data_IF_469590411477
#
_entry.id   IF_469590411477
#
_cell.length_a   1.000
_cell.length_b   1.000
_cell.length_c   1.000
_cell.angle_alpha   90.00
_cell.angle_beta   90.00
_cell.angle_gamma   90.00
#
_symmetry.space_group_name_H-M   'P 1'
#
loop_
_entity.id
_entity.type
_entity.pdbx_description
1 polymer ?
#
# COMPACT_ATOMS: atom_id res chain seq x y z
N UNK A 1 7.49 37.97 30.79
CA UNK A 1 8.29 37.13 30.63
C UNK A 1 8.25 35.68 29.75
N UNK A 2 7.25 34.96 29.32
CA UNK A 2 7.25 33.98 28.69
C UNK A 2 7.47 34.08 27.85
N UNK A 3 6.79 34.79 27.04
CA UNK A 3 6.95 35.28 25.12
C UNK A 3 8.52 35.91 24.74
N UNK A 4 9.21 36.59 26.34
CA UNK A 4 10.99 36.87 26.14
C UNK A 4 11.63 35.77 26.06
N UNK A 5 11.32 34.60 26.97
CA UNK A 5 11.96 33.34 27.36
C UNK A 5 12.03 33.00 25.55
N UNK A 6 10.65 32.15 25.28
CA UNK A 6 10.63 32.05 24.06
C UNK A 6 11.33 32.35 22.89
N UNK A 7 11.13 33.86 22.59
CA UNK A 7 11.83 34.47 21.73
C UNK A 7 13.44 34.62 22.04
N UNK A 8 14.27 35.12 23.17
CA UNK A 8 15.50 34.21 23.59
C UNK A 8 16.16 33.05 23.58
N UNK A 9 15.42 32.18 23.98
CA UNK A 9 15.41 30.64 23.89
C UNK A 9 15.46 29.94 22.44
N UNK A 10 15.34 30.64 21.35
CA UNK A 10 14.40 30.24 19.39
C UNK A 10 13.82 29.70 19.53
N UNK A 11 12.26 29.42 20.68
CA UNK A 11 11.38 29.13 20.44
C UNK A 11 11.12 27.91 22.19
N UNK A 12 12.22 28.23 22.42
CA UNK A 12 12.21 27.24 23.97
C UNK A 12 12.44 27.68 25.04
N UNK A 13 11.56 27.49 25.80
CA UNK A 13 11.50 28.37 27.27
C UNK A 13 11.56 26.72 28.80
N UNK A 14 11.68 26.80 29.64
CA UNK A 14 11.63 26.51 30.90
C UNK A 14 11.03 27.28 32.13
N UNK A 15 10.08 26.75 32.67
CA UNK A 15 9.84 27.52 34.16
C UNK A 15 9.53 26.47 35.05
N UNK A 16 9.88 26.94 35.96
CA UNK A 16 10.35 26.10 37.33
C UNK A 16 9.43 26.79 38.35
N UNK A 17 8.34 25.83 38.15
CA UNK A 17 6.75 25.75 39.30
C UNK A 17 7.17 25.66 40.69
N UNK A 18 7.74 26.71 41.30
CA UNK A 18 7.79 27.02 42.74
C UNK A 18 6.41 25.95 43.53
N UNK A 19 6.50 25.27 44.45
CA UNK A 19 6.04 24.36 45.79
C UNK A 19 6.32 25.27 46.56
N UNK A 20 5.25 24.87 48.15
CA UNK A 20 5.14 25.65 49.08
C UNK A 20 6.11 25.13 49.87
N UNK A 21 6.40 23.50 49.79
CA UNK A 21 7.10 22.81 50.12
C UNK A 21 7.77 21.85 48.86
N UNK A 22 9.33 21.72 48.69
CA UNK A 22 10.14 21.43 47.98
C UNK A 22 10.81 21.65 46.60
N UNK A 23 11.81 20.45 46.18
CA UNK A 23 12.33 21.37 44.84
C UNK A 23 10.85 21.94 43.97
N UNK A 24 11.84 23.01 42.71
CA UNK A 24 10.74 23.74 42.03
C UNK A 24 10.53 22.13 41.01
N UNK A 25 9.42 22.48 40.34
CA UNK A 25 9.16 21.61 39.09
C UNK A 25 9.49 21.88 38.49
N UNK A 26 9.71 21.62 37.56
CA UNK A 26 10.57 21.89 36.00
C UNK A 26 9.65 21.67 34.80
N UNK A 27 8.78 22.41 34.34
CA UNK A 27 8.26 22.29 33.17
C UNK A 27 9.05 22.52 31.76
N UNK A 28 8.71 22.46 30.88
CA UNK A 28 9.54 22.84 29.48
C UNK A 28 8.90 23.12 28.32
N UNK A 29 8.88 24.08 28.04
CA UNK A 29 8.03 24.57 26.55
C UNK A 29 8.67 24.68 25.65
N UNK A 30 8.26 24.01 24.17
CA UNK A 30 8.86 24.97 23.23
C UNK A 30 7.53 25.00 22.25
N UNK A 31 7.84 26.42 21.36
CA UNK A 31 6.76 26.83 19.68
C UNK A 31 7.02 25.57 19.12
N UNK A 32 6.14 25.51 18.46
CA UNK A 32 5.35 24.53 17.12
C UNK A 32 5.58 23.36 17.66
N UNK A 33 5.78 22.21 16.42
CA UNK A 33 6.08 21.01 16.55
C UNK A 33 7.46 20.65 17.07
N UNK A 34 7.50 20.85 18.10
CA UNK A 34 9.04 20.31 18.88
C UNK A 34 8.39 19.94 20.19
N UNK A 35 9.60 18.82 20.63
CA UNK A 35 9.67 17.92 21.74
C UNK A 35 10.33 18.75 22.49
N UNK A 36 10.04 18.96 23.12
CA UNK A 36 11.31 20.12 24.90
C UNK A 36 12.02 18.70 25.64
N UNK A 37 11.35 17.60 25.70
CA UNK A 37 12.29 16.84 26.51
C UNK A 37 12.53 15.96 25.58
N UNK A 38 12.79 15.51 24.21
CA UNK A 38 13.56 14.94 23.22
C UNK A 38 14.00 15.87 22.38
N UNK A 39 14.15 16.99 21.93
CA UNK A 39 15.14 18.32 21.22
C UNK A 39 14.23 17.46 19.48
N UNK A 40 13.47 16.83 19.56
CA UNK A 40 12.93 16.46 18.35
C UNK A 40 12.09 17.24 17.61
N UNK A 41 12.17 17.46 16.47
CA UNK A 41 11.59 18.70 15.59
C UNK A 41 10.80 18.09 14.55
N UNK A 42 9.25 18.59 14.57
CA UNK A 42 8.18 18.13 13.45
C UNK A 42 8.00 19.03 12.32
N UNK A 43 8.36 18.83 10.78
CA UNK A 43 7.71 19.28 10.15
C UNK A 43 6.29 19.96 9.76
N UNK A 44 5.87 20.84 9.71
CA UNK A 44 4.00 21.28 9.89
C UNK A 44 3.71 20.24 8.99
N UNK A 45 2.80 19.72 9.03
CA UNK A 45 1.78 18.75 7.98
C UNK A 45 1.12 19.38 6.65
N UNK A 46 1.77 18.96 5.81
CA UNK A 46 1.30 19.41 4.55
C UNK A 46 0.53 18.16 3.63
N UNK A 47 -0.56 18.57 2.58
CA UNK A 47 -0.97 17.07 1.98
C UNK A 47 0.14 16.20 1.15
N UNK A 48 1.02 16.80 0.52
CA UNK A 48 2.32 16.50 0.06
C UNK A 48 2.96 15.64 0.84
N UNK A 49 2.81 15.57 1.99
CA UNK A 49 3.42 14.60 3.02
C UNK A 49 2.96 13.87 3.27
N UNK A 50 1.48 13.24 3.09
CA UNK A 50 0.84 12.28 3.09
C UNK A 50 0.53 11.38 1.88
N UNK A 51 1.32 12.24 0.30
CA UNK A 51 1.13 11.86 -0.82
C UNK A 51 2.45 10.62 -1.26
N UNK A 52 2.61 9.54 -1.38
CA UNK A 52 3.13 8.97 -2.41
C UNK A 52 3.52 8.68 -3.33
N UNK A 53 2.75 9.72 -4.11
CA UNK A 53 3.10 9.77 -5.47
C UNK A 53 3.95 11.41 -5.86
N UNK A 54 3.98 12.38 -4.19
CA UNK A 54 5.27 12.98 -4.13
C UNK A 54 6.21 12.73 -3.48
N UNK A 55 7.58 13.24 -4.21
CA UNK A 55 8.62 12.89 -3.47
C UNK A 55 9.00 13.61 -2.39
N UNK A 56 7.61 14.46 -1.91
CA UNK A 56 8.26 15.27 -0.57
C UNK A 56 7.43 13.75 0.62
N UNK A 57 6.53 13.35 0.24
CA UNK A 57 6.12 12.19 1.20
C UNK A 57 6.41 10.28 1.12
N UNK A 58 6.76 10.73 -0.35
CA UNK A 58 7.53 8.74 -0.46
C UNK A 58 8.50 8.48 -0.20
N UNK A 59 8.73 6.88 0.28
CA UNK A 59 9.13 6.17 0.87
C UNK A 59 10.78 6.68 -0.66
N UNK A 60 11.69 6.95 0.06
CA UNK A 60 12.75 7.03 -0.51
C UNK A 60 13.26 5.98 -1.25
N UNK A 61 13.61 5.20 -0.95
CA UNK A 61 13.92 3.11 -0.87
C UNK A 61 13.18 2.81 -2.24
N UNK A 62 11.79 3.07 -1.84
CA UNK A 62 11.01 2.16 -3.20
C UNK A 62 10.02 3.23 -3.60
N UNK A 63 10.46 4.44 -3.76
CA UNK A 63 9.50 6.05 -4.04
C UNK A 63 8.24 5.87 -4.86
N UNK A 64 7.63 5.35 -3.15
CA UNK A 64 5.92 5.57 -3.05
C UNK A 64 5.28 4.04 -3.70
N UNK A 65 6.29 2.70 -4.15
CA UNK A 65 5.25 1.73 -5.02
C UNK A 65 5.38 0.67 -3.45
N UNK A 66 5.73 1.36 -2.38
CA UNK A 66 5.61 0.32 -0.98
C UNK A 66 6.28 -1.31 -1.07
N UNK A 67 6.74 -1.32 -1.83
CA UNK A 67 7.27 -2.84 -3.06
C UNK A 67 8.72 -2.63 -3.04
N UNK A 68 9.72 -3.12 -3.17
CA UNK A 68 11.33 -3.44 -3.51
C UNK A 68 11.30 -4.58 -4.70
N UNK A 69 11.43 -4.21 -5.47
CA UNK A 69 11.63 -5.38 -6.60
C UNK A 69 12.93 -6.15 -5.64
N UNK A 70 12.67 -7.47 -5.04
CA UNK A 70 13.67 -8.38 -5.00
C UNK A 70 13.59 -9.47 -5.68
N UNK A 71 14.98 -10.11 -5.66
CA UNK A 71 15.05 -11.50 -5.84
C UNK A 71 14.42 -13.03 -5.76
N UNK A 72 13.57 -13.13 -5.67
CA UNK A 72 13.13 -14.29 -5.36
C UNK A 72 13.57 -15.23 -5.51
N UNK A 73 14.04 -15.95 -4.52
CA UNK A 73 15.02 -17.19 -3.81
C UNK A 73 14.63 -18.25 -3.90
N UNK A 74 13.15 -18.82 -3.73
CA UNK A 74 12.20 -19.39 -4.67
C UNK A 74 12.31 -19.59 -5.87
N UNK A 75 12.31 -18.48 -6.47
CA UNK A 75 12.10 -18.78 -7.98
C UNK A 75 13.55 -18.48 -8.54
N UNK A 76 14.67 -18.40 -8.21
CA UNK A 76 15.74 -19.07 -8.04
C UNK A 76 16.34 -20.22 -8.01
N UNK A 77 15.94 -20.35 -6.82
CA UNK A 77 16.51 -21.92 -6.42
C UNK A 77 14.64 -23.08 -6.57
N UNK A 78 13.61 -23.47 -7.50
CA UNK A 78 12.66 -23.83 -7.30
C UNK A 78 12.57 -25.21 -6.93
N UNK A 79 13.47 -26.57 -7.19
CA UNK A 79 13.78 -27.33 -6.74
C UNK A 79 14.88 -27.43 -5.66
N UNK A 80 14.52 -27.77 -4.80
CA UNK A 80 15.75 -27.89 -3.46
C UNK A 80 15.85 -29.14 -3.55
N UNK A 81 15.51 -30.01 -4.03
CA UNK A 81 16.02 -31.83 -4.66
C UNK A 81 17.75 -31.66 -5.29
N UNK A 82 17.51 -30.38 -5.93
CA UNK A 82 18.93 -30.29 -6.70
C UNK A 82 20.01 -30.07 -5.86
N UNK A 83 20.99 -30.96 -6.03
CA UNK A 83 22.43 -30.67 -5.55
C UNK A 83 22.87 -29.49 -6.59
N UNK A 84 23.98 -28.57 -6.00
CA UNK A 84 24.60 -27.39 -6.60
C UNK A 84 25.49 -27.66 -8.29
N UNK A 85 26.10 -29.03 -8.32
CA UNK A 85 26.06 -29.85 -9.48
C UNK A 85 25.10 -29.86 -10.26
N UNK A 86 24.04 -30.07 -9.90
CA UNK A 86 23.03 -30.55 -10.86
C UNK A 86 22.42 -29.31 -11.03
N UNK A 87 22.35 -28.04 -10.59
CA UNK A 87 22.16 -27.43 -11.24
C UNK A 87 20.53 -26.24 -10.37
N UNK A 88 20.72 -26.64 -9.13
CA UNK A 88 20.01 -25.98 -8.22
C UNK A 88 19.60 -24.88 -8.49
N UNK A 89 20.83 -23.68 -8.72
CA UNK A 89 20.49 -22.13 -8.83
C UNK A 89 20.01 -21.87 -10.46
N UNK A 90 18.44 -21.89 -11.08
CA UNK A 90 18.03 -22.20 -11.95
C UNK A 90 18.60 -21.11 -13.20
N UNK A 91 18.88 -19.84 -13.20
CA UNK A 91 19.48 -18.59 -13.63
C UNK A 91 21.31 -18.86 -14.46
N UNK A 92 22.05 -19.94 -13.19
CA UNK A 92 23.00 -19.85 -13.90
C UNK A 92 23.09 -21.05 -14.89
N UNK A 93 21.66 -21.73 -15.38
CA UNK A 93 21.84 -22.71 -16.10
C UNK A 93 22.05 -22.74 -17.47
N UNK A 94 21.48 -21.22 -18.00
CA UNK A 94 21.36 -21.35 -19.39
C UNK A 94 22.89 -20.95 -19.94
N UNK A 95 22.98 -21.17 -21.60
CA UNK A 95 24.50 -21.10 -22.15
C UNK A 95 25.23 -19.26 -21.68
N UNK A 96 24.38 -18.54 -21.51
CA UNK A 96 24.82 -17.55 -21.67
C UNK A 96 25.37 -17.02 -20.12
N UNK A 97 25.47 -17.73 -19.13
CA UNK A 97 25.61 -17.78 -17.68
C UNK A 97 26.39 -19.01 -17.36
N UNK A 98 26.90 -19.70 -18.37
CA UNK A 98 27.57 -21.43 -17.96
C UNK A 98 29.03 -20.91 -16.50
N UNK A 99 29.57 -19.76 -17.57
CA UNK A 99 30.73 -19.55 -16.56
C UNK A 99 30.49 -19.16 -14.73
N UNK A 100 29.26 -18.28 -14.28
CA UNK A 100 28.68 -18.35 -13.03
C UNK A 100 28.62 -19.92 -12.83
N UNK A 101 28.65 -20.54 -13.03
CA UNK A 101 27.91 -22.23 -12.53
C UNK A 101 29.20 -22.82 -12.57
N UNK A 102 29.94 -22.48 -13.38
CA UNK A 102 31.58 -23.39 -13.11
C UNK A 102 32.39 -22.77 -12.15
N UNK A 103 32.24 -21.10 -11.72
CA UNK A 103 32.91 -20.43 -10.16
C UNK A 103 32.15 -21.00 -9.69
N UNK A 104 31.03 -20.86 -9.25
CA UNK A 104 29.93 -21.74 -8.01
C UNK A 104 30.88 -22.93 -7.59
N UNK A 105 30.88 -24.10 -8.92
CA UNK A 105 31.68 -25.27 -8.67
C UNK A 105 32.59 -25.46 -8.28
N UNK A 106 33.81 -24.30 -8.77
CA UNK A 106 35.09 -24.32 -8.32
C UNK A 106 35.40 -23.95 -6.88
N UNK A 107 34.96 -22.94 -6.58
CA UNK A 107 34.64 -22.08 -5.41
C UNK A 107 33.86 -22.94 -4.38
N UNK A 108 32.95 -23.31 -4.32
CA UNK A 108 32.29 -24.24 -3.34
C UNK A 108 33.47 -25.72 -2.99
N UNK A 109 34.18 -25.61 -3.86
CA UNK A 109 34.99 -26.96 -3.75
C UNK A 109 36.52 -25.87 -2.82
N UNK A 110 36.67 -24.86 -2.98
CA UNK A 110 37.82 -24.57 -2.51
C UNK A 110 37.35 -24.10 -0.91
N UNK A 111 36.24 -23.75 -0.43
CA UNK A 111 35.33 -23.46 0.59
C UNK A 111 34.66 -24.16 1.24
N UNK A 112 35.09 -25.88 0.97
CA UNK A 112 34.51 -26.87 1.30
C UNK A 112 33.02 -26.84 0.90
N UNK A 113 32.21 -26.47 0.65
CA UNK A 113 30.58 -26.41 0.65
C UNK A 113 30.35 -27.64 -0.47
N UNK A 114 29.71 -28.60 0.33
CA UNK A 114 28.88 -29.67 -0.70
C UNK A 114 28.62 -29.57 -1.88
N UNK A 115 28.94 -30.21 -3.00
CA UNK A 115 28.61 -30.04 -4.30
C UNK A 115 27.60 -31.07 -4.78
N UNK A 116 27.58 -31.81 -3.80
CA UNK A 116 26.63 -33.20 -4.52
C UNK A 116 25.38 -33.51 -3.54
N UNK A 117 25.57 -32.73 -2.36
CA UNK A 117 24.29 -32.17 -1.65
C UNK A 117 23.17 -31.77 -2.34
N UNK A 118 21.67 -32.32 -1.72
CA UNK A 118 20.95 -31.44 -1.81
C UNK A 118 20.59 -30.36 -1.26
N UNK A 119 19.75 -29.36 -2.02
CA UNK A 119 19.67 -28.09 -0.78
C UNK A 119 18.90 -28.19 0.16
N UNK A 120 18.06 -28.77 0.34
CA UNK A 120 17.06 -28.98 1.47
C UNK A 120 18.27 -29.61 2.84
N UNK A 121 19.18 -29.88 1.97
CA UNK A 121 20.40 -30.84 3.15
C UNK A 121 21.46 -30.07 3.40
N UNK A 122 21.63 -29.00 2.80
CA UNK A 122 22.77 -27.61 2.79
C UNK A 122 22.40 -27.19 4.22
N UNK A 123 23.42 -26.96 5.55
CA UNK A 123 23.50 -26.21 6.94
C UNK A 123 22.78 -24.68 6.25
N UNK A 124 22.16 -23.76 7.08
CA UNK A 124 21.84 -22.75 6.96
C UNK A 124 23.05 -21.70 6.46
N UNK A 125 24.04 -22.02 7.34
CA UNK A 125 25.44 -21.42 6.87
C UNK A 125 26.27 -21.40 5.29
N UNK A 126 25.96 -23.05 4.82
CA UNK A 126 26.11 -23.02 3.60
C UNK A 126 25.46 -22.18 2.70
N UNK A 127 23.73 -22.86 2.90
CA UNK A 127 23.08 -21.82 1.82
C UNK A 127 23.31 -20.33 1.73
N UNK A 128 23.80 -19.65 2.95
CA UNK A 128 23.81 -18.79 2.74
C UNK A 128 25.13 -18.00 2.27
N UNK A 129 26.48 -18.80 2.29
CA UNK A 129 27.90 -19.11 1.66
C UNK A 129 27.43 -18.83 -0.07
N UNK A 130 26.40 -19.64 -0.08
CA UNK A 130 26.19 -19.40 -1.82
C UNK A 130 25.09 -18.46 -1.89
N UNK A 131 24.24 -17.81 -1.54
CA UNK A 131 23.32 -16.79 -1.87
C UNK A 131 24.15 -15.22 -1.81
N UNK A 132 24.73 -15.11 -0.56
CA UNK A 132 25.51 -13.95 0.08
C UNK A 132 27.12 -14.14 -0.60
N UNK A 133 27.53 -15.35 -0.74
CA UNK A 133 28.90 -15.23 -1.31
C UNK A 133 30.02 -15.55 -0.09
N UNK A 134 31.51 -14.92 -0.70
CA UNK A 134 32.19 -15.28 0.53
C UNK A 134 32.18 -13.68 1.43
N UNK A 135 32.36 -14.16 2.56
CA UNK A 135 32.21 -13.30 3.78
C UNK A 135 33.10 -12.18 3.36
N UNK A 136 34.31 -12.55 2.82
CA UNK A 136 35.65 -11.35 2.78
C UNK A 136 34.75 -11.05 1.38
N UNK A 137 34.46 -10.99 0.61
CA UNK A 137 34.05 -10.04 -0.59
C UNK A 137 35.05 -9.16 -1.02
N UNK A 138 36.04 -9.02 -1.32
CA UNK A 138 36.95 -8.19 -1.85
C UNK A 138 36.70 -6.93 -3.48
N UNK A 139 35.16 -7.50 -4.26
CA UNK A 139 35.05 -6.72 -5.08
C UNK A 139 35.83 -7.69 -6.70
N UNK A 140 36.11 -8.75 -6.09
CA UNK A 140 37.24 -9.15 -7.94
C UNK A 140 36.27 -10.53 -8.26
N UNK A 141 35.90 -10.45 -8.97
CA UNK A 141 34.67 -11.71 -9.29
C UNK A 141 35.80 -12.68 -9.96
N UNK A 142 36.80 -12.70 -10.32
CA UNK A 142 37.76 -14.30 -10.85
C UNK A 142 38.32 -14.47 -9.70
N UNK A 143 38.28 -14.05 -8.33
CA UNK A 143 39.32 -14.45 -7.36
C UNK A 143 38.00 -15.11 -6.10
N UNK A 144 37.25 -14.82 -6.30
CA UNK A 144 36.30 -15.15 -4.99
C UNK A 144 34.65 -15.59 -5.31
N UNK A 145 34.11 -16.24 -5.07
CA UNK A 145 32.61 -16.57 -4.99
C UNK A 145 31.82 -15.75 -4.69
N UNK A 146 30.98 -14.47 -5.09
CA UNK A 146 30.63 -13.75 -5.33
C UNK A 146 29.41 -13.72 -5.01
N UNK A 147 28.34 -14.66 -4.51
CA UNK A 147 27.18 -14.98 -4.60
C UNK A 147 25.86 -14.56 -5.54
N UNK A 148 24.95 -15.74 -5.30
CA UNK A 148 24.22 -15.03 -6.09
C UNK A 148 23.52 -13.93 -6.05
N UNK A 149 23.41 -13.15 -5.10
CA UNK A 149 22.66 -11.77 -4.60
C UNK A 149 23.41 -10.73 -5.24
N UNK A 150 24.52 -10.67 -5.15
CA UNK A 150 25.85 -9.74 -5.65
C UNK A 150 25.47 -10.05 -7.82
N UNK A 151 25.21 -11.51 -7.96
CA UNK A 151 24.98 -11.91 -9.51
C UNK A 151 23.99 -10.83 -9.78
N UNK A 152 22.43 -10.50 -9.34
CA UNK A 152 21.58 -10.07 -9.20
C UNK A 152 21.73 -8.41 -9.58
N UNK A 153 22.71 -7.77 -8.50
CA UNK A 153 22.83 -6.49 -8.38
C UNK A 153 23.82 -5.94 -9.86
N UNK A 154 24.49 -7.26 -10.31
CA UNK A 154 25.21 -7.10 -11.55
C UNK A 154 24.28 -7.41 -12.41
N UNK A 155 23.14 -7.96 -12.48
CA UNK A 155 21.85 -7.65 -13.62
C UNK A 155 21.37 -6.91 -13.57
N UNK A 156 21.24 -6.31 -12.40
CA UNK A 156 20.79 -4.88 -12.15
C UNK A 156 20.91 -3.86 -12.91
N UNK A 157 22.66 -3.33 -12.65
CA UNK A 157 23.23 -2.40 -12.93
C UNK A 157 23.34 -2.26 -14.53
N UNK A 158 22.74 -3.71 -15.21
CA UNK A 158 22.28 -4.33 -16.16
C UNK A 158 21.13 -3.86 -17.28
N UNK A 159 20.13 -3.55 -16.45
CA UNK A 159 18.72 -3.51 -16.58
C UNK A 159 18.44 -2.36 -17.51
N UNK A 160 19.37 -1.76 -18.55
CA UNK A 160 19.18 -0.88 -19.40
C UNK A 160 18.81 -1.85 -20.69
N UNK A 161 19.20 -2.84 -20.73
CA UNK A 161 18.90 -3.78 -21.83
C UNK A 161 17.97 -4.68 -21.56
N UNK A 162 16.72 -5.10 -23.02
CA UNK A 162 15.73 -5.54 -22.71
C UNK A 162 15.55 -7.06 -22.24
N UNK A 163 16.69 -7.62 -22.79
CA UNK A 163 16.53 -9.10 -22.71
C UNK A 163 17.32 -9.33 -21.20
N UNK A 164 18.12 -8.56 -20.31
CA UNK A 164 18.32 -8.69 -18.67
C UNK A 164 16.74 -8.06 -18.18
N UNK A 165 16.15 -7.05 -18.45
CA UNK A 165 15.25 -6.83 -17.90
C UNK A 165 13.88 -7.97 -18.05
N UNK A 166 13.34 -8.94 -18.95
CA UNK A 166 12.81 -9.84 -19.42
C UNK A 166 13.56 -10.81 -18.36
N UNK A 167 14.68 -11.36 -18.26
CA UNK A 167 15.13 -12.19 -17.49
C UNK A 167 15.28 -11.60 -15.60
N UNK A 168 15.26 -10.83 -15.36
CA UNK A 168 14.95 -10.43 -13.94
C UNK A 168 13.54 -10.33 -14.03
N UNK A 169 12.59 -9.96 -14.82
CA UNK A 169 11.01 -10.41 -14.74
C UNK A 169 10.81 -11.57 -14.06
N UNK A 170 11.07 -12.91 -14.39
CA UNK A 170 10.92 -14.32 -14.19
C UNK A 170 11.65 -14.43 -12.93
N UNK A 171 12.14 -13.41 -12.18
CA UNK A 171 12.97 -13.94 -10.60
C UNK A 171 12.55 -12.62 -9.55
N UNK A 172 11.73 -11.82 -10.29
CA UNK A 172 11.67 -10.97 -9.31
C UNK A 172 10.35 -11.45 -8.81
N UNK A 173 10.31 -11.30 -7.38
CA UNK A 173 9.15 -10.49 -6.47
C UNK A 173 8.92 -9.60 -5.59
N UNK A 174 7.56 -9.27 -5.62
CA UNK A 174 7.57 -8.04 -5.08
C UNK A 174 7.33 -8.34 -3.49
N UNK A 175 8.63 -7.64 -2.52
CA UNK A 175 8.65 -7.80 -1.07
C UNK A 175 8.26 -6.82 -0.58
N UNK A 176 7.83 -6.16 0.67
CA UNK A 176 7.38 -5.11 1.00
C UNK A 176 8.59 -4.59 0.96
N UNK A 177 8.74 -3.29 1.25
CA UNK A 177 10.00 -2.65 1.19
C UNK A 177 10.24 -2.33 2.87
N UNK A 178 11.50 -2.85 2.91
CA UNK A 178 12.20 -2.73 4.36
C UNK A 178 11.93 -1.41 5.21
N UNK A 179 12.10 -0.45 4.39
CA UNK A 179 12.45 0.71 4.79
C UNK A 179 11.47 1.46 5.56
N UNK A 180 9.79 1.22 4.60
CA UNK A 180 8.81 2.01 5.06
C UNK A 180 7.73 0.48 5.56
N UNK A 181 7.87 -0.58 5.65
CA UNK A 181 7.00 -2.13 5.86
C UNK A 181 6.04 -1.69 4.97
N UNK A 182 6.13 -1.77 3.62
CA UNK A 182 4.89 -1.11 2.92
C UNK A 182 4.67 0.11 3.29
N UNK A 183 4.48 1.14 3.53
CA UNK A 183 3.87 1.87 3.94
C UNK A 183 3.42 3.02 2.73
N UNK A 184 4.76 2.90 1.98
CA UNK A 184 4.89 3.76 0.41
C UNK A 184 5.23 4.99 1.13
N UNK A 185 5.60 5.51 2.57
CA UNK A 185 5.39 6.68 3.26
C UNK A 185 6.76 6.85 4.13
N UNK A 186 7.55 8.43 3.61
CA UNK A 186 8.92 8.83 4.84
C UNK A 186 8.16 8.42 6.09
N UNK A 187 9.09 8.43 7.07
CA UNK A 187 8.13 7.76 8.35
C UNK A 187 7.88 9.60 8.74
N UNK A 188 7.73 10.51 8.96
CA UNK A 188 7.33 11.63 9.49
C UNK A 188 5.58 12.23 9.15
N UNK A 189 5.28 11.07 7.85
CA UNK A 189 4.43 10.64 7.40
C UNK A 189 3.53 10.07 8.39
N UNK A 190 4.16 9.23 8.57
CA UNK A 190 3.58 7.85 9.64
C UNK A 190 3.40 8.07 11.48
N UNK A 191 3.91 9.42 11.40
CA UNK A 191 4.23 9.37 12.97
C UNK A 191 2.44 10.40 13.34
N UNK A 192 1.99 10.82 12.18
CA UNK A 192 0.71 11.18 12.45
C UNK A 192 -0.59 10.38 12.48
N UNK A 193 -1.53 10.81 13.53
CA UNK A 193 -2.53 9.98 13.84
C UNK A 193 -3.58 10.90 13.94
N UNK A 194 -5.36 10.36 13.47
CA UNK A 194 -6.37 10.73 13.67
C UNK A 194 -7.24 9.67 14.16
N UNK A 195 -8.17 10.65 14.87
CA UNK A 195 -8.99 10.18 16.21
C UNK A 195 -8.41 9.39 17.67
N UNK A 196 -9.50 9.05 18.23
CA UNK A 196 -8.96 8.73 19.41
C UNK A 196 -8.87 7.17 19.68
N UNK A 197 -8.02 6.76 20.83
CA UNK A 197 -7.77 5.47 21.14
C UNK A 197 -9.21 4.35 21.35
N UNK A 198 -10.26 4.86 21.41
CA UNK A 198 -11.33 3.98 21.65
C UNK A 198 -12.07 3.98 20.02
N UNK A 199 -12.14 5.01 19.34
CA UNK A 199 -12.03 4.79 17.76
C UNK A 199 -11.03 3.97 16.97
N UNK A 200 -10.46 4.05 17.43
CA UNK A 200 -9.17 2.90 16.77
C UNK A 200 -9.62 1.32 16.95
N UNK A 201 -9.48 1.41 18.30
CA UNK A 201 -9.90 0.06 18.72
C UNK A 201 -10.84 -0.42 18.16
N UNK A 202 -11.91 -0.04 18.24
CA UNK A 202 -13.14 -0.53 17.38
C UNK A 202 -13.40 -0.65 15.86
N UNK A 203 -12.27 0.02 15.16
CA UNK A 203 -11.99 -0.68 13.71
C UNK A 203 -10.58 -1.47 13.72
N UNK A 204 -9.71 -1.67 14.81
CA UNK A 204 -8.64 -1.86 14.17
C UNK A 204 -7.79 -2.63 15.58
N UNK A 205 -7.58 -3.63 15.94
CA UNK A 205 -7.10 -4.49 16.62
C UNK A 205 -5.77 -4.05 17.34
N UNK A 206 -5.26 -3.16 18.39
CA UNK A 206 -4.02 -3.13 18.58
C UNK A 206 -2.39 -3.61 18.03
N UNK A 207 -2.70 -5.14 17.85
CA UNK A 207 -1.91 -5.73 17.61
C UNK A 207 -1.40 -6.16 16.15
N UNK A 208 -2.52 -5.10 15.03
CA UNK A 208 -2.54 -5.04 14.15
C UNK A 208 -2.02 -3.53 13.28
N UNK A 209 -1.84 -2.29 14.20
CA UNK A 209 -1.59 -1.18 13.59
C UNK A 209 -0.29 -1.38 13.31
N UNK A 210 0.10 -0.91 12.15
CA UNK A 210 1.89 -0.77 11.62
C UNK A 210 2.34 0.12 12.53
N UNK A 211 3.45 -0.96 12.93
CA UNK A 211 4.62 0.04 13.82
C UNK A 211 5.41 0.45 12.74
N UNK A 212 5.98 2.17 12.51
CA UNK A 212 6.61 2.22 11.59
C UNK A 212 7.81 1.90 11.64
N UNK A 213 8.71 1.82 10.21
CA UNK A 213 10.02 1.09 10.48
C UNK A 213 10.78 2.46 10.66
N UNK A 214 11.98 2.29 11.54
CA UNK A 214 12.58 3.40 12.33
C UNK A 214 11.77 4.38 13.32
N UNK A 215 10.67 4.47 13.74
CA UNK A 215 10.03 4.56 14.89
C UNK A 215 10.91 3.99 16.33
N UNK A 216 11.48 5.12 17.16
CA UNK A 216 11.93 4.37 18.33
C UNK A 216 11.01 4.16 19.15
N UNK A 217 9.65 3.37 19.22
CA UNK A 217 8.60 3.14 20.10
C UNK A 217 8.60 1.61 20.23
N UNK A 218 8.38 0.93 21.03
CA UNK A 218 7.92 0.04 21.64
C UNK A 218 6.37 -0.51 21.14
N UNK A 219 6.19 -1.96 21.10
CA UNK A 219 4.87 -2.35 20.63
C UNK A 219 3.80 -1.60 21.13
N UNK A 220 3.84 -1.64 22.67
CA UNK A 220 2.92 -1.14 23.90
C UNK A 220 2.97 0.17 23.84
N UNK A 221 3.85 0.81 23.62
CA UNK A 221 4.16 2.62 23.93
C UNK A 221 3.08 2.71 22.26
N UNK A 222 2.93 1.98 21.08
CA UNK A 222 1.84 2.30 20.39
C UNK A 222 0.72 1.88 20.15
N UNK A 223 0.22 1.00 21.00
CA UNK A 223 -1.08 0.46 21.06
C UNK A 223 -1.46 1.47 22.54
N UNK A 224 -1.19 2.24 23.21
CA UNK A 224 -1.34 3.02 24.16
C UNK A 224 -1.77 4.68 23.37
N UNK A 225 -0.76 4.79 22.08
CA UNK A 225 -1.16 6.22 21.75
C UNK A 225 -2.74 6.25 20.92
N UNK A 226 -3.24 7.36 20.64
CA UNK A 226 -4.28 7.58 20.27
C UNK A 226 -4.19 7.15 18.89
N UNK A 227 -5.93 6.78 18.25
CA UNK A 227 -5.69 7.41 16.37
C UNK A 227 -5.24 6.02 16.08
N UNK A 228 -5.22 6.59 14.37
CA UNK A 228 -4.25 5.60 13.57
C UNK A 228 -3.99 6.80 12.28
N UNK A 229 -2.73 6.13 11.84
CA UNK A 229 -2.13 6.77 11.26
C UNK A 229 -2.47 6.34 9.29
N UNK A 230 -2.49 7.24 9.01
CA UNK A 230 -3.09 6.94 7.75
C UNK A 230 -2.46 5.72 6.60
N UNK A 231 -1.47 5.13 7.10
CA UNK A 231 -0.82 3.65 6.37
C UNK A 231 -2.54 2.78 6.87
N UNK A 232 -2.74 2.76 8.53
CA UNK A 232 -3.67 2.47 8.98
C UNK A 232 -5.24 2.05 8.30
N UNK A 233 -5.43 3.66 8.45
CA UNK A 233 -6.80 3.73 7.33
C UNK A 233 -6.94 3.07 6.72
N UNK A 234 -5.67 3.09 5.45
CA UNK A 234 -5.74 2.71 3.93
C UNK A 234 -5.91 1.34 4.18
N UNK A 235 -5.34 0.51 5.20
CA UNK A 235 -5.60 -0.95 5.19
C UNK A 235 -6.68 -1.51 5.65
N UNK A 236 -7.80 -0.22 6.30
CA UNK A 236 -8.58 -0.91 6.95
C UNK A 236 -10.18 -1.29 5.52
N UNK A 237 -10.99 -2.12 5.68
CA UNK A 237 -12.07 -2.67 4.81
C UNK A 237 -12.90 -1.17 4.84
N UNK A 238 -13.42 -0.96 3.70
CA UNK A 238 -14.14 0.34 3.74
C UNK A 238 -15.23 0.58 4.35
N UNK A 239 -15.84 -0.88 4.59
CA UNK A 239 -16.86 -0.55 5.75
C UNK A 239 -16.47 -0.34 7.14
N UNK A 240 -15.27 -0.67 7.70
CA UNK A 240 -14.83 -0.40 8.74
C UNK A 240 -14.06 1.34 8.60
N UNK A 241 -13.73 1.44 7.86
CA UNK A 241 -13.10 2.80 7.68
C UNK A 241 -14.41 4.17 7.28
N UNK A 242 -15.39 3.89 7.26
CA UNK A 242 -16.57 4.57 6.67
C UNK A 242 -17.27 4.94 8.47
N UNK A 243 -17.19 3.54 9.18
CA UNK A 243 -17.75 3.41 10.52
C UNK A 243 -16.12 4.48 11.35
N UNK A 244 -15.37 4.48 11.35
CA UNK A 244 -14.46 5.66 11.41
C UNK A 244 -14.38 7.05 11.74
N UNK A 245 -14.71 6.89 10.00
CA UNK A 245 -14.93 8.51 9.85
C UNK A 245 -16.36 8.85 10.08
N UNK A 246 -17.51 8.44 10.74
CA UNK A 246 -18.72 8.15 11.12
C UNK A 246 -18.62 8.60 12.58
N UNK A 247 -17.90 7.71 13.48
CA UNK A 247 -17.52 8.25 14.89
C UNK A 247 -16.53 9.07 14.81
N UNK A 248 -15.65 9.81 13.90
CA UNK A 248 -14.49 10.72 14.35
C UNK A 248 -14.82 11.76 14.83
N UNK A 249 -14.83 12.30 16.11
CA UNK A 249 -15.17 13.48 16.91
C UNK A 249 -13.48 14.22 16.95
N UNK A 250 -13.65 15.91 15.95
CA UNK A 250 -12.80 16.79 16.29
C UNK A 250 -12.54 17.49 17.52
N UNK A 251 -11.54 18.07 17.89
CA UNK A 251 -11.57 19.47 19.25
C UNK A 251 -12.69 20.57 18.42
N UNK A 252 -13.35 21.00 19.01
CA UNK A 252 -14.45 22.49 18.59
C UNK A 252 -13.34 23.32 18.07
N UNK A 253 -12.10 23.69 18.15
CA UNK A 253 -11.35 24.36 18.54
C UNK A 253 -10.90 23.94 16.11
N UNK A 254 -10.83 23.10 15.85
CA UNK A 254 -10.67 22.78 14.70
C UNK A 254 -12.14 22.48 13.70
N UNK A 255 -13.22 23.01 14.47
CA UNK A 255 -14.58 22.84 13.31
C UNK A 255 -14.95 23.80 12.93
N UNK A 256 -14.08 23.92 11.43
CA UNK A 256 -14.55 24.92 10.28
C UNK A 256 -15.64 24.89 9.36
N UNK A 257 -15.92 25.44 8.71
CA UNK A 257 -16.99 25.41 7.27
C UNK A 257 -16.03 24.20 6.15
N UNK A 258 -14.55 24.89 6.29
CA UNK A 258 -13.69 23.81 5.16
C UNK A 258 -13.66 22.43 5.96
N UNK A 259 -13.41 21.88 7.12
CA UNK A 259 -13.18 20.75 7.50
C UNK A 259 -14.39 20.18 7.33
N UNK A 260 -15.66 20.99 7.55
CA UNK A 260 -17.19 20.24 7.89
C UNK A 260 -17.14 19.97 5.80
N UNK A 261 -16.89 20.81 5.14
CA UNK A 261 -17.22 19.98 3.44
C UNK A 261 -16.43 18.94 3.59
N UNK A 262 -14.93 18.66 3.87
CA UNK A 262 -14.02 17.46 3.75
C UNK A 262 -14.57 16.37 4.15
N UNK A 263 -15.11 16.57 5.40
CA UNK A 263 -15.36 15.47 6.05
C UNK A 263 -16.77 14.77 5.55
N UNK A 264 -17.68 15.63 5.22
CA UNK A 264 -18.91 15.08 4.34
C UNK A 264 -18.77 14.46 3.31
N UNK A 265 -17.64 14.98 2.31
CA UNK A 265 -17.38 14.63 1.14
C UNK A 265 -16.45 12.80 0.99
N UNK A 266 -15.57 13.26 2.04
CA UNK A 266 -15.31 11.45 2.71
C UNK A 266 -16.21 10.65 2.95
N UNK A 267 -17.15 10.84 3.96
CA UNK A 267 -18.17 10.08 4.02
C UNK A 267 -19.16 9.65 2.71
N UNK A 268 -19.29 10.61 2.50
CA UNK A 268 -19.94 10.39 0.93
C UNK A 268 -19.42 9.20 0.33
N UNK A 269 -18.43 9.83 -0.29
CA UNK A 269 -17.48 9.14 -0.78
C UNK A 269 -17.70 7.14 -0.69
N UNK A 270 -16.87 6.92 0.46
CA UNK A 270 -16.88 5.89 1.57
C UNK A 270 -18.94 5.01 1.46
N UNK A 271 -19.77 6.24 1.80
CA UNK A 271 -20.78 5.45 2.06
C UNK A 271 -21.50 4.90 0.30
N UNK A 272 -20.84 5.63 -0.78
CA UNK A 272 -21.28 5.18 -1.83
C UNK A 272 -20.19 3.83 -2.69
N UNK A 273 -19.15 3.55 -1.98
CA UNK A 273 -18.42 2.40 -2.47
C UNK A 273 -18.89 1.19 -1.46
N UNK A 274 -19.56 1.54 0.00
CA UNK A 274 -20.52 0.78 0.66
C UNK A 274 -21.96 -0.12 -0.28
N UNK A 275 -22.67 1.42 -0.51
CA UNK A 275 -24.10 1.24 -1.20
C UNK A 275 -23.47 0.31 -2.47
N UNK A 276 -22.13 0.45 -3.41
CA UNK A 276 -22.43 -0.74 -4.75
C UNK A 276 -21.69 -1.88 -4.22
N UNK A 277 -21.48 -2.48 -2.45
CA UNK A 277 -20.85 -3.59 -2.33
C UNK A 277 -19.41 -3.60 -2.40
N UNK A 278 -18.62 -2.68 -2.36
CA UNK A 278 -17.18 -2.52 -2.27
C UNK A 278 -16.94 -2.46 -0.98
N UNK A 279 -17.60 -2.57 0.16
CA UNK A 279 -17.30 -2.69 1.72
C UNK A 279 -16.16 -3.16 1.60
N UNK A 280 -15.81 -4.50 1.19
CA UNK A 280 -14.73 -5.87 1.55
C UNK A 280 -13.15 -5.33 1.24
N UNK A 281 -13.45 -4.12 0.46
CA UNK A 281 -11.82 -3.74 -0.61
C UNK A 281 -11.50 -2.44 0.81
N UNK A 282 -10.20 -2.27 0.59
CA UNK A 282 -9.34 -1.44 0.77
C UNK A 282 -9.08 -0.59 -0.18
N UNK A 283 -8.25 0.99 0.79
CA UNK A 283 -7.66 1.96 -0.28
C UNK A 283 -6.59 1.84 -0.61
N UNK A 284 -6.20 0.37 -0.35
CA UNK A 284 -4.32 0.25 -0.75
C UNK A 284 -4.86 -0.60 -1.73
N UNK A 285 -5.98 -1.05 -2.08
CA UNK A 285 -5.65 -2.68 -2.93
C UNK A 285 -5.37 -1.88 -4.47
N UNK A 286 -4.90 -2.46 -5.20
CA UNK A 286 -4.42 -2.35 -6.55
C UNK A 286 -4.54 -1.91 -7.62
N UNK A 287 -5.37 -1.55 -8.45
CA UNK A 287 -6.30 -1.28 -9.40
C UNK A 287 -6.08 -2.82 -10.53
N UNK A 288 -5.04 -3.10 -10.56
CA UNK A 288 -4.33 -4.28 -11.50
C UNK A 288 -5.04 -5.26 -11.02
N UNK A 289 -5.85 -5.75 -9.70
CA UNK A 289 -6.12 -6.85 -8.72
C UNK A 289 -7.54 -6.70 -8.57
N UNK A 290 -7.85 -5.66 -9.29
CA UNK A 290 -9.61 -5.61 -9.35
C UNK A 290 -10.03 -6.27 -10.46
N UNK A 291 -11.13 -7.01 -10.07
CA UNK A 291 -11.97 -7.82 -11.06
C UNK A 291 -12.99 -6.70 -12.36
N UNK A 292 -13.19 -7.43 -13.20
CA UNK A 292 -14.21 -6.11 -14.27
C UNK A 292 -15.27 -5.84 -13.25
N UNK A 293 -15.72 -6.28 -12.98
CA UNK A 293 -17.40 -6.07 -11.91
C UNK A 293 -16.61 -5.00 -10.95
N UNK A 294 -15.65 -5.37 -9.97
CA UNK A 294 -15.24 -4.19 -8.89
C UNK A 294 -14.88 -2.98 -9.52
N UNK A 295 -14.30 -2.51 -10.62
CA UNK A 295 -13.96 -1.92 -11.85
C UNK A 295 -15.35 -0.85 -12.58
N UNK A 296 -15.67 -1.45 -12.65
CA UNK A 296 -17.16 -1.20 -13.41
C UNK A 296 -18.08 -0.26 -12.14
N UNK A 297 -17.99 -1.30 -10.74
CA UNK A 297 -18.87 -0.60 -9.57
C UNK A 297 -18.02 0.61 -9.27
N UNK A 298 -16.65 0.47 -9.25
CA UNK A 298 -16.20 1.78 -8.77
C UNK A 298 -16.39 2.87 -9.77
N UNK A 299 -16.53 3.02 -10.90
CA UNK A 299 -16.65 3.60 -12.16
C UNK A 299 -18.06 4.23 -11.50
N UNK A 300 -19.12 3.62 -11.08
CA UNK A 300 -20.23 3.61 -10.99
C UNK A 300 -20.84 4.92 -9.68
N UNK A 301 -19.79 4.34 -8.63
CA UNK A 301 -19.52 5.63 -7.58
C UNK A 301 -18.88 6.94 -7.63
N UNK A 302 -17.68 6.74 -8.96
CA UNK A 302 -17.76 8.27 -9.62
C UNK A 302 -18.34 8.80 -10.06
N UNK A 303 -19.68 8.35 -10.75
CA UNK A 303 -20.82 9.22 -11.51
C UNK A 303 -21.75 10.15 -10.27
N UNK A 304 -21.82 8.99 -9.34
CA UNK A 304 -22.51 9.35 -7.69
C UNK A 304 -22.05 10.30 -7.40
N UNK A 305 -20.65 10.73 -7.36
CA UNK A 305 -19.70 11.39 -6.71
C UNK A 305 -19.97 12.54 -7.47
N UNK A 306 -19.96 12.91 -8.56
CA UNK A 306 -19.37 14.45 -9.15
C UNK A 306 -20.62 14.85 -9.59
N UNK A 307 -22.14 14.96 -8.51
CA UNK A 307 -23.14 15.43 -8.74
C UNK A 307 -23.36 16.34 -9.95
N UNK A 308 -23.74 15.39 -10.90
CA UNK A 308 -23.91 15.85 -12.22
C UNK A 308 -24.96 15.75 -12.70
N UNK A 309 -26.13 16.79 -13.02
CA UNK A 309 -27.35 16.86 -13.21
C UNK A 309 -27.24 17.17 -14.86
N UNK A 310 -28.75 16.70 -15.36
CA UNK A 310 -28.83 17.04 -16.78
C UNK A 310 -28.10 15.95 -18.08
N UNK A 311 -27.11 15.01 -17.52
CA UNK A 311 -25.79 14.21 -17.95
C UNK A 311 -26.78 12.92 -18.70
N UNK A 312 -26.18 12.38 -19.73
CA UNK A 312 -26.94 11.02 -20.04
C UNK A 312 -25.23 10.04 -20.00
N UNK A 313 -25.92 9.11 -19.00
CA UNK A 313 -24.73 7.94 -18.89
C UNK A 313 -25.57 6.87 -19.13
N UNK A 314 -24.00 6.40 -20.55
CA UNK A 314 -24.28 5.10 -21.29
C UNK A 314 -23.76 3.65 -20.50
N UNK A 315 -24.41 2.88 -19.94
CA UNK A 315 -23.87 1.81 -19.43
C UNK A 315 -24.16 0.91 -19.77
N UNK A 316 -22.56 -0.64 -20.69
CA UNK A 316 -22.48 -1.40 -20.88
C UNK A 316 -22.49 -2.46 -19.95
N UNK A 317 -23.29 -3.16 -19.69
CA UNK A 317 -23.51 -4.58 -18.91
C UNK A 317 -22.97 -4.23 -17.25
N UNK A 318 -23.68 -3.62 -16.68
CA UNK A 318 -23.54 -3.34 -14.99
C UNK A 318 -23.18 -4.18 -14.43
N UNK A 319 -24.02 -5.40 -14.90
CA UNK A 319 -24.27 -7.01 -14.16
C UNK A 319 -23.29 -7.50 -14.01
N UNK A 320 -22.23 -7.48 -15.12
CA UNK A 320 -21.03 -8.42 -15.48
C UNK A 320 -20.14 -8.60 -14.11
N UNK A 321 -20.35 -10.06 -13.82
CA UNK A 321 -19.71 -10.43 -12.65
C UNK A 321 -19.56 -10.48 -11.42
N UNK A 322 -21.54 -9.66 -11.43
CA UNK A 322 -22.05 -9.86 -9.86
C UNK A 322 -22.48 -11.09 -9.20
N UNK A 323 -22.64 -10.91 -7.90
CA UNK A 323 -23.62 -12.15 -7.51
C UNK A 323 -24.71 -11.44 -7.43
N UNK A 324 -25.81 -12.68 -7.70
CA UNK A 324 -27.17 -12.16 -7.64
C UNK A 324 -27.54 -11.27 -6.29
N UNK A 325 -26.87 -11.60 -5.00
CA UNK A 325 -27.52 -10.77 -4.10
C UNK A 325 -27.12 -9.33 -4.01
N UNK A 326 -25.89 -8.93 -4.79
CA UNK A 326 -25.77 -7.54 -4.70
C UNK A 326 -26.66 -7.09 -6.21
N UNK A 327 -27.26 -7.56 -7.20
CA UNK A 327 -27.79 -6.67 -8.22
C UNK A 327 -28.70 -5.71 -7.75
N UNK A 328 -29.27 -5.92 -6.54
CA UNK A 328 -30.34 -5.29 -5.81
C UNK A 328 -29.68 -3.53 -5.58
N UNK A 329 -28.54 -3.61 -5.63
CA UNK A 329 -27.22 -3.07 -4.84
C UNK A 329 -27.08 -1.85 -6.31
N UNK A 330 -27.17 -2.02 -7.13
CA UNK A 330 -26.28 -1.83 -8.48
C UNK A 330 -27.66 -0.91 -9.22
N UNK A 331 -28.85 -1.73 -9.06
CA UNK A 331 -30.41 -1.08 -9.54
C UNK A 331 -30.31 0.43 -8.92
N UNK A 332 -30.06 0.00 -7.36
CA UNK A 332 -30.51 1.42 -6.51
C UNK A 332 -29.80 2.26 -6.53
N UNK A 333 -28.40 2.28 -7.02
CA UNK A 333 -27.33 3.40 -7.57
C UNK A 333 -27.74 3.57 -8.41
N UNK A 334 -28.31 3.15 -9.94
CA UNK A 334 -28.81 3.63 -10.94
C UNK A 334 -29.78 4.16 -10.66
N UNK A 335 -30.61 4.19 -10.53
CA UNK A 335 -32.27 4.70 -9.65
C UNK A 335 -31.91 6.27 -9.38
N UNK A 336 -31.09 6.34 -8.44
CA UNK A 336 -30.40 7.51 -7.46
C UNK A 336 -29.76 8.33 -8.20
N UNK A 337 -28.95 7.73 -9.55
CA UNK A 337 -28.45 8.74 -10.51
C UNK A 337 -29.39 9.06 -11.21
N UNK A 338 -30.40 8.59 -11.83
CA UNK A 338 -31.78 8.94 -12.59
C UNK A 338 -32.40 9.90 -11.67
N UNK A 339 -32.88 9.72 -10.67
CA UNK A 339 -33.59 10.66 -9.57
C UNK A 339 -32.75 12.28 -9.48
N UNK A 340 -31.26 11.93 -9.19
CA UNK A 340 -30.33 13.32 -9.59
C UNK A 340 -30.66 13.97 -10.87
N UNK A 341 -31.84 13.79 -11.67
CA UNK A 341 -31.83 14.44 -13.00
C UNK A 341 -31.16 14.16 -13.96
N UNK A 342 -30.86 12.86 -13.97
CA UNK A 342 -29.76 12.17 -14.97
C UNK A 342 -30.32 11.03 -15.95
N UNK A 343 -30.28 11.03 -17.33
CA UNK A 343 -30.61 10.35 -18.04
C UNK A 343 -29.53 8.61 -18.21
N UNK A 344 -30.14 7.38 -17.69
CA UNK A 344 -29.49 6.19 -17.85
C UNK A 344 -29.76 5.86 -19.29
N UNK A 345 -29.25 5.45 -20.37
CA UNK A 345 -29.13 3.80 -21.12
C UNK A 345 -28.22 2.98 -20.50
N UNK A 346 -28.63 1.89 -20.43
CA UNK A 346 -27.97 0.89 -20.05
C UNK A 346 -28.26 -0.58 -21.09
N UNK A 347 -27.31 -1.00 -21.63
CA UNK A 347 -27.30 -2.20 -22.41
C UNK A 347 -27.23 -3.30 -21.18
N UNK A 348 -28.19 -4.27 -21.28
CA UNK A 348 -28.30 -5.43 -20.29
C UNK A 348 -28.88 -6.37 -21.15
N UNK A 349 -28.73 -7.71 -20.30
CA UNK A 349 -29.26 -8.82 -19.99
C UNK A 349 -29.67 -9.50 -19.37
N UNK A 350 -29.23 -9.31 -17.90
CA UNK A 350 -29.75 -9.47 -16.77
C UNK A 350 -31.63 -8.98 -16.30
N UNK A 351 -32.53 -10.07 -16.07
CA UNK A 351 -33.84 -9.77 -15.77
C UNK A 351 -34.29 -9.02 -15.05
N UNK A 352 -33.54 -8.89 -13.70
CA UNK A 352 -33.65 -8.21 -12.68
C UNK A 352 -33.21 -6.99 -12.91
N UNK A 353 -32.57 -6.41 -14.05
CA UNK A 353 -32.37 -5.21 -14.28
C UNK A 353 -33.15 -4.54 -15.34
N UNK A 354 -33.95 -5.46 -15.83
CA UNK A 354 -34.63 -5.44 -17.24
C UNK A 354 -35.97 -4.92 -16.40
N UNK A 355 -36.51 -5.21 -15.27
CA UNK A 355 -37.70 -5.43 -14.79
C UNK A 355 -37.94 -3.99 -13.79
N UNK A 356 -36.61 -3.47 -14.06
CA UNK A 356 -36.19 -2.19 -12.68
C UNK A 356 -36.78 -1.07 -13.84
N UNK A 357 -36.37 -1.40 -15.23
CA UNK A 357 -36.34 -0.47 -15.64
C UNK A 357 -37.71 0.71 -16.16
N UNK A 358 -37.34 1.77 -15.87
CA UNK A 358 -38.32 2.90 -16.83
C UNK A 358 -39.04 2.41 -18.27
N UNK A 359 -38.29 2.16 -18.71
CA UNK A 359 -38.31 1.53 -19.97
C UNK A 359 -37.68 0.68 -21.08
N UNK A 360 -38.17 -0.03 -21.83
CA UNK A 360 -37.14 -1.28 -22.21
C UNK A 360 -36.96 -1.42 -23.40
N UNK A 361 -36.17 -1.34 -24.39
CA UNK A 361 -36.47 -1.28 -25.64
C UNK A 361 -35.26 -2.71 -26.11
N UNK A 362 -35.89 -3.44 -26.80
CA UNK A 362 -35.34 -4.95 -27.54
C UNK A 362 -34.75 -4.40 -28.40
N UNK A 363 -33.59 -4.68 -28.92
CA UNK A 363 -32.91 -5.00 -30.51
C UNK A 363 -32.37 -5.87 -30.81
N UNK A 364 -33.20 -6.48 -32.16
CA UNK A 364 -33.20 -7.88 -32.80
C UNK A 364 -33.98 -7.86 -34.02
N UNK A 365 -34.25 -8.77 -34.85
CA UNK A 365 -34.47 -10.16 -34.23
C UNK A 365 -33.63 -11.33 -33.97
N UNK A 366 -32.28 -10.79 -34.44
CA UNK A 366 -30.88 -11.71 -34.09
C UNK A 366 -29.55 -11.00 -34.77
N UNK A 367 -28.45 -11.53 -34.66
CA UNK A 367 -27.12 -10.68 -34.19
C UNK A 367 -26.93 -10.51 -35.77
N UNK A 368 -26.07 -9.76 -35.95
CA UNK A 368 -25.38 -9.21 -37.00
C UNK A 368 -26.07 -8.44 -38.28
N UNK A 369 -26.40 -8.83 -39.51
CA UNK A 369 -27.66 -8.54 -40.64
C UNK A 369 -28.98 -8.83 -40.55
N UNK A 370 -29.06 -9.29 -39.38
CA UNK A 370 -30.48 -9.83 -38.89
C UNK A 370 -30.78 -8.97 -37.99
N UNK A 371 -29.94 -8.15 -37.16
CA UNK A 371 -30.25 -7.54 -36.41
C UNK A 371 -30.41 -5.62 -36.67
N UNK A 372 -30.69 -5.01 -35.46
CA UNK A 372 -30.75 -3.27 -35.59
C UNK A 372 -31.69 -2.98 -35.82
N UNK A 373 -32.48 -3.85 -35.72
CA UNK A 373 -34.16 -2.79 -35.57
C UNK A 373 -34.40 -3.10 -34.10
N UNK A 374 -35.14 -2.09 -33.71
CA UNK A 374 -36.20 -2.38 -32.51
C UNK A 374 -37.35 -3.01 -32.49
N UNK A 375 -37.27 -3.93 -32.09
CA UNK A 375 -38.91 -4.93 -31.78
C UNK A 375 -39.39 -4.98 -30.74
#
# INVERSE_FOLDING_TARGET
AIETSLRRGSGRGNVYAVKEEGEPELWRYSTGLHCPDSDLRYADPQPALFSFNSAFGACEACRGFGRVIGVDMGLVIPDHRKTLRNGAIKPLQTPAWKECQDDLIKYAGEAGIPRDTAWTQLSPAQRDWVIEGNPNWAGNWNKQWYGVRRFFGYLESKAYKMHIRVLLSKYRSYTPCSACGGARLKLEALLWRLGTKEGADAVMAPDKRNLPVGAAWSRAQLEALPGLSLHDLMFLPIVKLRRFFDELTLPSTLQDEALKLLMDEIRTRLKYLCDVGLGYLTLDRQSRTLSGGEVQRINLTTALGTSLVNTLFVLDEPSIGLHPRDMGRIVQAMERLRDAGNTLVVVEHDPAVMLAADRLIDMGPGPGERGGQIV
#
